data_IF_100587803328
#
_entry.id   IF_100587803328
#
_cell.length_a   1.000
_cell.length_b   1.000
_cell.length_c   1.000
_cell.angle_alpha   90.00
_cell.angle_beta   90.00
_cell.angle_gamma   90.00
#
_symmetry.space_group_name_H-M   'P 1'
#
loop_
_entity.id
_entity.type
_entity.pdbx_description
1 polymer ?
#
# COMPACT_ATOMS: atom_id res chain seq x y z
N UNK A 1 -1.89 -33.55 5.89
CA UNK A 1 -1.12 -32.44 5.66
C UNK A 1 -1.72 -31.18 5.13
N UNK A 2 -1.17 -30.36 5.42
CA UNK A 2 -2.24 -28.56 4.98
C UNK A 2 -2.20 -28.89 3.50
N UNK A 3 -2.78 -28.71 3.00
CA UNK A 3 -2.46 -28.33 1.20
C UNK A 3 -2.04 -27.37 1.13
N UNK A 4 -0.72 -27.16 1.19
CA UNK A 4 0.40 -26.11 0.62
C UNK A 4 0.17 -26.14 -0.96
N UNK A 5 -0.19 -27.39 -1.86
CA UNK A 5 -0.46 -27.26 -3.03
C UNK A 5 -1.29 -26.28 -3.67
N UNK A 6 -2.32 -26.37 -2.90
CA UNK A 6 -3.33 -25.35 -2.90
C UNK A 6 -2.53 -23.73 -2.73
N UNK A 7 -2.04 -23.72 -1.42
CA UNK A 7 -1.98 -22.37 -1.37
C UNK A 7 -0.74 -21.70 -2.32
N UNK A 8 0.25 -22.42 -2.85
CA UNK A 8 1.21 -22.20 -3.90
C UNK A 8 0.12 -21.98 -4.99
N UNK A 9 -0.65 -22.56 -5.45
CA UNK A 9 -1.50 -22.78 -7.04
C UNK A 9 -2.00 -21.30 -6.98
N UNK A 10 -2.81 -20.85 -5.73
CA UNK A 10 -3.58 -19.96 -5.50
C UNK A 10 -3.22 -18.58 -5.02
N UNK A 11 -1.52 -18.33 -4.73
CA UNK A 11 -0.58 -17.59 -4.74
C UNK A 11 -0.21 -16.97 -6.03
N UNK A 12 -0.35 -18.22 -7.11
CA UNK A 12 0.48 -17.76 -8.23
C UNK A 12 -0.38 -17.55 -9.44
N UNK A 13 -1.51 -17.56 -9.32
CA UNK A 13 -2.78 -16.96 -9.70
C UNK A 13 -2.99 -15.41 -9.49
N UNK A 14 -3.24 -15.33 -8.47
CA UNK A 14 -2.86 -14.07 -7.87
C UNK A 14 -1.85 -13.35 -7.85
N UNK A 15 -1.02 -13.55 -8.35
CA UNK A 15 0.45 -12.93 -8.87
C UNK A 15 0.33 -12.79 -10.40
N UNK A 16 0.23 -13.66 -10.81
CA UNK A 16 -0.03 -13.25 -12.15
C UNK A 16 -1.19 -12.37 -12.52
N UNK A 17 -1.91 -12.44 -12.35
CA UNK A 17 -3.17 -11.00 -12.17
C UNK A 17 -2.78 -9.78 -11.96
N UNK A 18 -2.32 -9.64 -10.39
CA UNK A 18 -1.73 -8.47 -10.54
C UNK A 18 -0.15 -8.09 -10.82
N UNK A 19 0.41 -8.85 -11.34
CA UNK A 19 2.02 -8.57 -12.05
C UNK A 19 0.80 -7.70 -13.79
N UNK A 20 -0.21 -8.59 -14.55
CA UNK A 20 -1.10 -8.38 -15.46
C UNK A 20 -1.97 -6.41 -15.35
N UNK A 21 -2.46 -6.24 -13.97
CA UNK A 21 -3.07 -5.61 -13.62
C UNK A 21 -2.84 -4.57 -12.78
N UNK A 22 -1.71 -4.21 -12.85
CA UNK A 22 -0.38 -3.31 -11.32
C UNK A 22 -1.10 -1.90 -11.98
N UNK A 23 -1.85 -1.33 -11.07
CA UNK A 23 -2.13 -0.05 -10.34
C UNK A 23 -1.18 0.78 -10.49
N UNK A 24 -0.86 1.69 -11.48
CA UNK A 24 0.52 2.28 -11.30
C UNK A 24 0.16 4.19 -11.41
N UNK A 25 0.81 4.68 -10.42
CA UNK A 25 0.40 6.15 -10.40
C UNK A 25 0.91 6.98 -11.55
N UNK A 26 0.33 7.63 -12.39
CA UNK A 26 0.53 8.56 -13.45
C UNK A 26 0.91 9.62 -13.12
N UNK A 27 2.44 9.51 -12.63
CA UNK A 27 3.39 10.24 -12.47
C UNK A 27 4.03 11.10 -13.44
N UNK A 28 3.70 10.69 -14.63
CA UNK A 28 4.22 11.09 -16.34
C UNK A 28 3.74 12.03 -16.45
N UNK A 29 2.20 12.58 -15.88
CA UNK A 29 1.22 13.35 -15.85
C UNK A 29 1.83 14.46 -15.52
N UNK A 30 2.26 14.61 -14.18
CA UNK A 30 3.30 15.66 -13.12
C UNK A 30 3.65 16.68 -14.12
N UNK A 31 3.44 17.36 -14.21
CA UNK A 31 4.35 18.65 -15.23
C UNK A 31 5.35 18.91 -14.97
N UNK A 32 5.84 19.12 -13.68
CA UNK A 32 7.38 19.48 -13.07
C UNK A 32 8.17 17.90 -13.42
N UNK A 33 7.23 16.99 -13.46
CA UNK A 33 8.58 15.38 -13.55
C UNK A 33 8.32 14.94 -14.80
N UNK A 34 6.72 14.98 -15.74
CA UNK A 34 7.08 14.68 -17.11
C UNK A 34 8.61 14.24 -17.36
N UNK A 35 9.56 14.57 -17.56
CA UNK A 35 10.63 15.17 -18.05
C UNK A 35 11.55 13.79 -17.67
N UNK A 36 11.24 13.46 -16.23
CA UNK A 36 11.95 12.37 -15.75
C UNK A 36 11.37 11.05 -16.70
N UNK A 37 10.41 11.14 -17.28
CA UNK A 37 9.68 9.96 -18.37
C UNK A 37 9.79 10.49 -19.52
N UNK A 38 9.67 9.03 -20.57
CA UNK A 38 10.07 9.38 -21.64
C UNK A 38 8.20 9.36 -22.66
N UNK A 39 8.21 9.49 -23.86
CA UNK A 39 6.79 9.85 -24.01
C UNK A 39 6.05 8.23 -24.33
N UNK A 40 6.43 7.09 -23.76
CA UNK A 40 5.61 6.32 -23.87
C UNK A 40 5.60 6.32 -21.90
N UNK A 41 5.70 7.25 -21.54
CA UNK A 41 5.29 7.20 -19.74
C UNK A 41 6.36 6.12 -19.11
N UNK A 42 7.48 5.61 -20.07
CA UNK A 42 8.44 4.57 -18.84
C UNK A 42 9.70 5.91 -18.16
N UNK A 43 9.76 5.70 -16.66
CA UNK A 43 11.03 6.27 -16.13
C UNK A 43 11.95 5.75 -16.85
N UNK A 44 13.29 7.09 -17.16
CA UNK A 44 14.52 6.71 -17.94
C UNK A 44 15.56 7.04 -16.52
N UNK A 45 15.23 5.39 -16.62
CA UNK A 45 16.54 5.01 -15.27
C UNK A 45 17.93 4.99 -15.74
N UNK A 46 18.45 5.57 -16.52
CA UNK A 46 19.52 6.13 -17.07
C UNK A 46 19.89 7.84 -16.96
N UNK A 47 18.67 8.31 -16.59
CA UNK A 47 18.82 9.64 -16.53
C UNK A 47 18.49 9.62 -15.22
N UNK A 48 18.10 9.02 -13.85
CA UNK A 48 17.33 9.12 -12.46
C UNK A 48 18.22 9.81 -11.51
N UNK A 49 19.36 9.24 -11.95
CA UNK A 49 20.36 9.97 -10.89
C UNK A 49 21.01 11.13 -11.21
N UNK A 50 20.47 12.00 -12.42
CA UNK A 50 20.66 13.57 -12.77
C UNK A 50 20.36 14.30 -11.14
N UNK A 51 21.18 15.45 -11.77
CA UNK A 51 20.89 16.37 -11.00
C UNK A 51 19.66 17.36 -11.49
N UNK A 52 18.71 17.60 -10.68
CA UNK A 52 17.47 18.49 -11.15
C UNK A 52 17.38 19.69 -9.42
N UNK A 53 17.99 20.70 -9.89
CA UNK A 53 18.22 21.62 -8.78
C UNK A 53 18.80 21.30 -7.59
N UNK A 54 19.78 20.99 -7.59
CA UNK A 54 20.80 20.39 -6.39
C UNK A 54 20.50 18.82 -5.63
N UNK A 55 19.42 18.41 -6.10
CA UNK A 55 18.87 17.01 -5.88
C UNK A 55 18.54 16.12 -6.92
N UNK A 56 18.56 14.68 -6.45
CA UNK A 56 18.50 13.40 -8.21
C UNK A 56 17.21 13.39 -7.96
N UNK A 57 16.99 13.43 -9.13
CA UNK A 57 15.74 12.75 -9.62
C UNK A 57 15.14 11.96 -9.00
N UNK A 58 15.68 11.14 -8.14
CA UNK A 58 15.26 9.77 -8.12
C UNK A 58 14.81 10.55 -6.15
N UNK A 59 15.76 11.42 -5.55
CA UNK A 59 15.08 12.74 -4.74
C UNK A 59 14.00 12.41 -4.85
N UNK A 60 13.71 13.56 -5.71
CA UNK A 60 12.04 14.68 -5.93
C UNK A 60 11.49 13.16 -6.28
N UNK A 61 11.81 12.24 -6.91
CA UNK A 61 10.40 11.36 -7.20
C UNK A 61 9.87 10.51 -5.90
N UNK A 62 11.14 10.32 -5.31
CA UNK A 62 10.83 9.54 -4.09
C UNK A 62 10.15 10.58 -2.81
N UNK A 63 10.54 11.39 -3.02
CA UNK A 63 9.60 12.58 -2.39
C UNK A 63 7.74 12.34 -2.83
N UNK A 64 7.87 12.85 -3.69
CA UNK A 64 6.50 13.13 -4.71
C UNK A 64 5.71 11.66 -3.90
N UNK A 65 6.37 10.23 -4.57
CA UNK A 65 5.64 9.52 -3.91
C UNK A 65 5.11 9.36 -2.85
N UNK A 66 6.08 9.44 -1.19
CA UNK A 66 5.91 9.72 -0.14
C UNK A 66 4.46 10.45 0.42
N UNK A 67 4.23 12.01 -0.34
CA UNK A 67 3.44 12.82 -0.26
C UNK A 67 2.06 12.18 -0.82
N UNK A 68 2.60 11.06 -1.91
CA UNK A 68 1.26 10.46 -2.36
C UNK A 68 0.65 9.55 -1.86
N UNK A 69 1.53 8.84 -0.77
CA UNK A 69 0.97 7.62 0.15
C UNK A 69 0.22 8.54 1.27
N UNK A 70 1.10 9.54 1.43
CA UNK A 70 0.48 10.39 2.78
C UNK A 70 -1.26 10.76 2.85
N UNK A 71 -1.50 11.21 1.52
CA UNK A 71 -2.77 11.59 1.44
C UNK A 71 -3.57 10.65 0.44
N UNK A 72 -3.04 9.41 0.12
CA UNK A 72 -4.29 8.20 0.30
C UNK A 72 -4.53 7.62 1.47
N UNK A 73 -5.63 8.33 1.73
CA UNK A 73 -6.15 8.02 2.85
C UNK A 73 -7.67 7.97 3.01
N UNK A 74 -8.22 8.44 2.00
CA UNK A 74 -9.93 8.64 1.33
C UNK A 74 -10.67 7.35 0.52
N UNK A 75 -11.50 7.65 0.22
CA UNK A 75 -12.42 6.33 -0.37
C UNK A 75 -11.86 6.60 -1.93
N UNK A 76 -11.61 7.91 -2.47
CA UNK A 76 -11.56 8.13 -3.76
C UNK A 76 -9.99 8.21 -4.27
N UNK A 77 -8.85 7.37 -4.71
CA UNK A 77 -7.63 7.26 -4.50
C UNK A 77 -7.70 8.03 -6.02
N UNK A 78 -8.08 8.15 -6.98
CA UNK A 78 -8.07 8.52 -8.34
C UNK A 78 -8.19 10.14 -7.91
N UNK A 79 -9.57 10.94 -7.39
CA UNK A 79 -9.32 11.70 -6.81
C UNK A 79 -8.24 12.47 -6.21
N UNK A 80 -7.82 11.82 -4.99
CA UNK A 80 -6.62 12.18 -4.48
C UNK A 80 -5.32 12.31 -5.01
N UNK A 81 -4.88 11.20 -5.70
CA UNK A 81 -4.20 11.45 -6.93
C UNK A 81 -4.41 12.65 -7.99
N UNK A 82 -5.04 13.63 -8.45
CA UNK A 82 -5.31 14.10 -9.13
C UNK A 82 -5.17 15.47 -8.28
N UNK A 83 -5.36 15.67 -7.19
CA UNK A 83 -5.75 16.67 -6.06
C UNK A 83 -3.67 16.90 -6.46
N UNK A 84 -3.18 15.55 -5.80
CA UNK A 84 -1.80 15.93 -5.71
C UNK A 84 -0.90 16.50 -6.51
N UNK A 85 -1.39 15.90 -8.05
CA UNK A 85 -0.98 16.19 -9.23
C UNK A 85 -1.38 17.61 -10.22
N UNK A 86 -2.32 18.47 -9.73
CA UNK A 86 -2.69 19.44 -9.41
C UNK A 86 -2.16 20.64 -9.06
N UNK A 87 -2.44 19.95 -7.79
CA UNK A 87 -1.61 21.27 -6.62
C UNK A 87 -0.27 21.67 -6.93
N UNK A 88 0.60 20.19 -7.34
CA UNK A 88 1.87 20.38 -7.32
C UNK A 88 2.31 20.98 -8.65
N UNK A 89 1.84 21.17 -10.16
CA UNK A 89 1.89 21.59 -10.94
C UNK A 89 1.60 23.04 -10.74
N UNK A 90 0.55 23.20 -10.42
CA UNK A 90 0.21 24.83 -10.04
C UNK A 90 0.79 25.32 -8.88
N UNK A 91 1.73 24.61 -8.41
CA UNK A 91 2.65 25.44 -7.19
C UNK A 91 3.22 25.58 -7.85
N UNK A 92 4.15 24.62 -8.73
CA UNK A 92 5.50 24.54 -9.68
C UNK A 92 5.45 25.73 -10.59
N UNK A 93 4.27 26.18 -11.32
CA UNK A 93 4.03 27.12 -12.40
C UNK A 93 4.34 28.42 -11.69
N UNK A 94 3.68 28.51 -10.10
CA UNK A 94 3.98 29.73 -9.32
C UNK A 94 5.42 29.91 -8.92
N UNK A 95 6.02 28.76 -9.09
CA UNK A 95 7.86 28.98 -8.35
C UNK A 95 7.93 28.42 -7.33
N UNK A 96 6.63 27.68 -6.60
CA UNK A 96 6.63 27.13 -5.12
C UNK A 96 6.79 25.56 -5.48
N UNK A 97 8.51 25.21 -5.40
CA UNK A 97 8.54 24.47 -5.90
C UNK A 97 8.67 22.91 -5.10
N UNK A 98 7.30 22.81 -4.06
CA UNK A 98 7.60 21.96 -2.71
C UNK A 98 8.81 20.96 -3.25
N UNK A 99 9.15 20.09 -3.53
CA UNK A 99 9.74 18.93 -3.46
C UNK A 99 11.38 19.42 -3.97
N UNK A 100 11.50 20.70 -4.76
CA UNK A 100 13.15 21.04 -4.37
C UNK A 100 13.61 22.00 -3.10
N UNK A 101 11.88 22.64 -2.84
CA UNK A 101 12.69 23.39 -1.60
C UNK A 101 11.65 23.30 -0.77
N UNK A 102 11.13 22.35 -0.03
CA UNK A 102 9.92 22.17 0.97
C UNK A 102 9.30 23.32 1.51
N UNK A 103 10.40 24.47 1.85
CA UNK A 103 10.11 25.26 2.77
C UNK A 103 9.44 26.78 2.37
N UNK A 104 9.01 27.05 0.62
CA UNK A 104 8.47 27.61 0.17
C UNK A 104 6.75 27.24 0.38
N UNK A 105 6.57 26.15 0.63
CA UNK A 105 4.99 25.57 0.94
C UNK A 105 4.41 25.98 2.50
N UNK A 106 5.88 26.40 3.19
CA UNK A 106 5.25 26.96 4.81
C UNK A 106 5.29 28.67 4.39
N UNK A 107 6.46 28.93 3.71
CA UNK A 107 6.39 30.46 3.19
C UNK A 107 5.59 31.22 2.81
N UNK A 108 5.24 30.16 1.84
CA UNK A 108 3.74 30.85 0.47
C UNK A 108 2.60 30.06 1.13
N UNK A 109 2.18 29.81 2.69
CA UNK A 109 0.91 28.85 3.01
C UNK A 109 -0.23 29.22 2.48
N UNK A 110 -0.53 30.68 2.10
CA UNK A 110 -1.56 31.27 1.89
C UNK A 110 -1.86 30.59 0.32
N UNK A 111 -1.16 30.99 -0.36
CA UNK A 111 -1.18 30.54 -1.81
C UNK A 111 -1.72 28.90 -1.34
N UNK A 112 -0.54 28.17 -0.89
CA UNK A 112 -0.46 26.65 -0.75
C UNK A 112 -1.93 26.06 -0.61
N UNK A 113 -2.16 26.85 0.33
CA UNK A 113 -4.21 26.19 0.94
C UNK A 113 -4.46 26.38 0.02
N UNK A 114 -4.73 27.98 -0.87
CA UNK A 114 -5.94 28.14 -1.48
C UNK A 114 -5.69 27.07 -2.91
N UNK A 115 -4.27 27.03 -3.29
CA UNK A 115 -4.49 25.90 -4.52
C UNK A 115 -4.92 24.51 -4.07
N UNK A 116 -4.96 24.19 -3.08
CA UNK A 116 -5.90 22.95 -2.43
C UNK A 116 -7.11 22.72 -2.60
N UNK A 117 -7.56 23.91 -2.39
CA UNK A 117 -9.26 24.11 -1.61
C UNK A 117 -9.43 24.23 -3.38
N UNK A 118 -8.93 25.05 -4.05
CA UNK A 118 -9.54 25.61 -5.64
C UNK A 118 -9.48 23.98 -6.57
N UNK A 119 -8.24 23.36 -5.90
CA UNK A 119 -8.49 22.24 -7.25
C UNK A 119 -9.58 21.09 -6.54
N UNK A 120 -9.35 20.91 -5.14
CA UNK A 120 -10.53 20.02 -4.56
C UNK A 120 -11.64 20.56 -5.47
N UNK A 121 -12.27 21.66 -5.52
CA UNK A 121 -13.34 22.39 -6.07
C UNK A 121 -13.63 21.62 -7.80
N UNK A 122 -12.45 22.18 -8.09
CA UNK A 122 -12.45 21.62 -9.87
C UNK A 122 -12.57 20.01 -9.64
N UNK A 123 -12.13 19.46 -9.05
CA UNK A 123 -11.78 18.24 -8.76
C UNK A 123 -13.42 17.15 -8.62
N UNK A 124 -14.69 17.86 -7.48
CA UNK A 124 -15.49 17.80 -6.97
C UNK A 124 -16.39 17.91 -8.14
N UNK A 125 -16.18 18.98 -9.08
CA UNK A 125 -17.61 19.29 -10.37
C UNK A 125 -16.99 18.07 -11.34
N UNK A 126 -15.87 17.05 -11.35
CA UNK A 126 -15.59 15.67 -11.69
C UNK A 126 -15.46 14.96 -11.56
N UNK A 127 -15.83 14.59 -10.18
CA UNK A 127 -15.88 13.08 -9.94
C UNK A 127 -17.00 13.04 -8.82
N UNK A 128 -17.65 13.94 -8.07
CA UNK A 128 -18.75 13.86 -7.11
C UNK A 128 -19.61 12.96 -7.18
N UNK A 129 -20.44 12.96 -8.88
CA UNK A 129 -21.14 12.03 -9.34
C UNK A 129 -21.03 10.44 -9.68
N UNK A 130 -19.87 10.11 -10.12
CA UNK A 130 -19.67 9.23 -10.01
C UNK A 130 -18.88 8.50 -8.93
N UNK A 131 -18.21 9.30 -7.97
CA UNK A 131 -18.13 9.05 -6.80
C UNK A 131 -19.33 8.26 -5.72
N UNK A 132 -20.70 9.15 -5.69
CA UNK A 132 -22.03 8.83 -5.16
C UNK A 132 -22.43 7.86 -5.77
N UNK A 133 -22.73 7.70 -6.99
CA UNK A 133 -23.38 6.09 -7.86
C UNK A 133 -22.37 5.31 -7.03
N UNK A 134 -21.11 4.94 -6.88
CA UNK A 134 -20.13 3.78 -6.84
C UNK A 134 -20.83 4.06 -4.90
N UNK A 135 -20.53 4.52 -4.40
CA UNK A 135 -20.61 4.84 -2.87
C UNK A 135 -22.31 4.79 -2.31
N UNK A 136 -23.31 4.39 -3.03
CA UNK A 136 -24.81 4.67 -2.54
C UNK A 136 -24.75 6.14 -1.61
N UNK A 137 -24.13 7.24 -2.00
CA UNK A 137 -24.11 8.51 -1.04
C UNK A 137 -24.43 9.12 -2.12
N UNK A 138 -24.36 10.86 -1.57
CA UNK A 138 -25.02 12.24 -2.45
C UNK A 138 -23.51 12.95 -3.28
N UNK A 139 -23.92 13.65 -3.68
CA UNK A 139 -22.19 14.75 -4.52
C UNK A 139 -21.87 15.71 -3.60
N UNK A 140 -23.04 15.91 -2.67
CA UNK A 140 -22.66 17.16 -1.01
C UNK A 140 -22.06 16.73 -0.41
N UNK A 141 -21.43 15.34 -0.17
CA UNK A 141 -20.53 14.56 0.67
C UNK A 141 -19.16 14.12 0.32
N UNK A 142 -18.98 14.65 -1.12
CA UNK A 142 -17.54 14.05 -1.79
C UNK A 142 -16.64 15.10 -1.21
N UNK A 143 -15.91 14.87 -0.71
CA UNK A 143 -14.70 15.22 0.08
C UNK A 143 -13.49 14.41 -0.32
N UNK A 144 -11.96 15.39 -0.09
CA UNK A 144 -11.13 14.60 -0.40
C UNK A 144 -10.43 14.88 0.84
N UNK A 145 -10.48 15.72 1.86
CA UNK A 145 -9.89 15.84 2.77
C UNK A 145 -10.17 15.04 3.93
N UNK A 146 -9.46 14.03 4.40
CA UNK A 146 -9.46 13.27 5.67
C UNK A 146 -8.34 13.14 6.62
N UNK A 147 -8.92 13.62 7.88
CA UNK A 147 -7.66 13.13 8.56
C UNK A 147 -8.04 12.56 9.89
N UNK A 148 -7.04 12.32 10.93
CA UNK A 148 -6.76 10.88 11.88
C UNK A 148 -7.15 11.60 13.08
N UNK A 149 -8.87 10.74 13.24
CA UNK A 149 -8.99 11.72 14.33
C UNK A 149 -9.29 10.07 15.68
N UNK A 150 -9.50 10.04 16.46
CA UNK A 150 -9.95 9.03 17.37
C UNK A 150 -10.84 7.94 17.46
N UNK A 151 -11.49 7.84 16.55
CA UNK A 151 -12.33 7.13 15.35
C UNK A 151 -12.03 6.81 14.41
N UNK A 152 -10.56 7.26 14.11
CA UNK A 152 -10.14 6.79 13.00
C UNK A 152 -10.29 8.17 12.29
N UNK A 153 -10.05 7.64 10.66
CA UNK A 153 -9.79 8.45 9.73
C UNK A 153 -11.69 8.97 9.68
N UNK A 154 -11.45 10.12 9.37
CA UNK A 154 -12.44 11.38 9.37
C UNK A 154 -12.13 12.12 8.12
N UNK A 155 -13.53 12.58 7.22
CA UNK A 155 -13.48 13.72 6.52
C UNK A 155 -13.75 14.60 7.13
N UNK A 156 -12.94 15.46 6.91
CA UNK A 156 -12.80 16.98 7.57
C UNK A 156 -13.10 18.58 6.45
N UNK A 157 -13.78 19.63 7.29
CA UNK A 157 -13.99 20.67 6.40
C UNK A 157 -12.91 21.97 6.83
N UNK A 158 -11.82 21.38 7.72
CA UNK A 158 -10.67 22.58 7.77
C UNK A 158 -9.56 21.85 7.05
N UNK A 159 -9.85 22.53 5.86
CA UNK A 159 -8.40 22.56 4.97
C UNK A 159 -7.04 23.14 5.63
N UNK A 160 -7.08 23.95 6.95
CA UNK A 160 -5.79 24.19 7.08
C UNK A 160 -4.96 22.99 7.83
N UNK A 161 -6.05 22.63 9.04
CA UNK A 161 -5.40 21.37 9.69
C UNK A 161 -5.06 19.77 8.18
N UNK A 162 -6.11 19.71 7.56
CA UNK A 162 -5.74 18.54 6.41
C UNK A 162 -4.47 19.04 5.80
N UNK A 163 -4.05 20.48 5.45
CA UNK A 163 -2.68 21.34 4.69
C UNK A 163 -1.74 20.47 5.58
N UNK A 164 -1.50 21.54 6.63
CA UNK A 164 -0.58 21.12 7.65
C UNK A 164 -0.15 19.88 7.88
N UNK A 165 -1.48 18.99 8.41
CA UNK A 165 -1.05 17.36 8.95
C UNK A 165 -0.49 16.69 7.93
N UNK A 166 -1.26 16.78 6.29
CA UNK A 166 -1.22 15.42 5.44
C UNK A 166 0.25 16.21 4.37
N UNK A 167 0.02 17.52 4.57
CA UNK A 167 1.17 18.13 3.05
C UNK A 167 2.15 18.45 4.15
N UNK A 168 2.34 19.24 5.19
CA UNK A 168 3.14 20.30 6.10
C UNK A 168 4.42 19.19 6.81
N UNK A 169 3.66 17.84 7.33
CA UNK A 169 4.60 16.83 8.29
C UNK A 169 5.38 16.19 7.22
N UNK A 170 4.90 15.64 5.66
CA UNK A 170 5.77 14.76 5.07
C UNK A 170 6.74 16.12 4.50
N UNK A 171 6.35 17.35 4.59
CA UNK A 171 7.21 18.34 3.53
C UNK A 171 8.05 19.14 4.75
N UNK A 172 8.18 18.88 6.01
CA UNK A 172 8.97 18.88 7.24
C UNK A 172 9.90 17.78 7.32
N UNK A 173 9.81 16.58 6.94
CA UNK A 173 10.58 15.61 7.27
C UNK A 173 11.77 15.69 6.32
N UNK A 174 11.22 16.37 4.60
CA UNK A 174 12.90 16.45 3.69
C UNK A 174 13.36 17.67 3.93
N UNK A 175 13.17 18.93 5.11
CA UNK A 175 13.86 19.47 5.48
C UNK A 175 14.71 19.05 6.64
N UNK A 176 13.85 18.56 7.47
CA UNK A 176 14.67 17.92 8.56
C UNK A 176 15.87 17.27 7.80
N UNK A 177 15.76 16.07 7.11
CA UNK A 177 16.64 15.18 6.43
C UNK A 177 17.61 15.73 5.73
N UNK A 178 17.58 17.15 4.94
CA UNK A 178 18.46 18.04 4.06
C UNK A 178 19.46 18.70 4.93
N UNK A 179 19.08 18.76 6.60
CA UNK A 179 20.04 19.43 7.26
C UNK A 179 20.93 18.36 8.02
N UNK A 180 20.55 17.08 8.08
CA UNK A 180 20.67 15.87 8.87
C UNK A 180 21.72 15.34 8.18
N UNK A 181 21.50 15.35 6.34
CA UNK A 181 21.91 14.69 5.63
C UNK A 181 22.69 15.51 4.04
N UNK A 182 24.02 15.81 3.78
CA UNK A 182 24.15 17.18 3.21
C UNK A 182 24.76 16.56 1.78
N UNK A 183 23.56 15.82 1.27
CA UNK A 183 23.25 14.48 -0.12
C UNK A 183 22.36 15.30 -1.05
N UNK A 184 22.95 15.05 -2.32
CA UNK A 184 21.34 15.71 -3.18
C UNK A 184 20.53 14.67 -3.31
N UNK A 185 20.41 13.62 -1.94
CA UNK A 185 19.32 12.10 -2.14
C UNK A 185 19.38 11.64 -0.76
N UNK A 186 18.97 13.24 0.07
CA UNK A 186 19.33 12.69 2.28
C UNK A 186 17.57 11.96 2.18
N UNK A 187 16.28 12.01 1.27
CA UNK A 187 15.34 10.77 1.57
C UNK A 187 16.10 9.45 1.08
N UNK A 188 16.55 8.93 0.15
CA UNK A 188 17.18 8.07 -0.17
C UNK A 188 17.99 7.46 0.81
N UNK A 189 18.73 8.47 1.12
CA UNK A 189 19.68 8.24 1.98
C UNK A 189 19.27 7.77 3.54
N UNK A 190 18.20 8.54 3.50
CA UNK A 190 17.47 7.69 5.18
C UNK A 190 16.85 6.75 5.30
N UNK A 191 16.04 6.43 4.33
CA UNK A 191 15.24 5.26 3.38
C UNK A 191 16.33 4.02 3.44
N UNK A 192 17.05 3.90 2.62
CA UNK A 192 18.56 3.08 2.68
C UNK A 192 19.30 2.57 4.03
N UNK A 193 19.22 3.50 5.29
CA UNK A 193 19.95 3.59 6.19
C UNK A 193 19.20 2.25 7.04
N UNK A 194 17.83 1.50 6.85
CA UNK A 194 17.29 0.84 7.56
C UNK A 194 18.22 -0.46 6.41
N UNK A 195 17.85 -1.44 7.59
CA UNK A 195 18.46 -3.33 7.36
C UNK A 195 17.49 -3.92 5.86
N UNK A 196 16.32 -4.09 5.67
CA UNK A 196 15.38 -4.07 4.97
C UNK A 196 14.08 -2.48 5.05
N UNK A 197 13.70 -3.39 3.88
CA UNK A 197 12.09 -2.04 3.55
C UNK A 197 11.25 -2.39 4.64
N UNK A 198 11.20 -3.75 5.55
CA UNK A 198 10.28 -3.85 6.08
C UNK A 198 9.94 -3.08 7.43
N UNK A 199 11.25 -2.66 8.02
CA UNK A 199 11.97 -2.11 8.68
C UNK A 199 11.76 -0.36 8.26
N UNK A 200 11.97 0.04 6.90
CA UNK A 200 11.98 1.09 6.81
C UNK A 200 10.23 1.70 6.78
N UNK A 201 9.37 0.72 6.42
CA UNK A 201 8.17 1.12 6.58
C UNK A 201 7.66 1.30 7.67
N UNK A 202 8.19 0.44 8.57
CA UNK A 202 7.76 0.94 10.55
C UNK A 202 8.70 2.45 10.64
N UNK A 203 9.61 2.60 10.46
CA UNK A 203 10.22 3.80 10.39
C UNK A 203 10.10 5.16 10.19
N UNK A 204 9.20 4.89 8.94
CA UNK A 204 8.41 5.99 8.27
C UNK A 204 7.36 6.32 8.95
N UNK A 205 6.73 5.94 9.93
CA UNK A 205 5.79 6.14 10.90
C UNK A 205 6.31 6.37 11.80
N UNK A 206 7.14 5.48 12.67
CA UNK A 206 7.28 5.48 14.07
C UNK A 206 8.69 6.30 14.80
N UNK A 207 9.65 6.44 13.96
CA UNK A 207 10.93 6.84 13.88
C UNK A 207 10.75 7.83 14.87
N UNK A 208 11.39 7.85 15.91
CA UNK A 208 11.18 9.05 16.97
C UNK A 208 11.22 10.87 16.29
N UNK A 209 12.14 11.16 15.27
CA UNK A 209 12.37 12.24 15.41
C UNK A 209 12.18 12.39 13.97
N UNK A 210 11.71 11.50 12.41
CA UNK A 210 11.90 11.49 11.31
C UNK A 210 10.45 10.96 11.05
N UNK A 211 9.52 10.17 11.46
CA UNK A 211 8.82 9.41 11.68
C UNK A 211 7.37 10.49 11.45
N UNK A 212 6.28 9.93 10.49
CA UNK A 212 5.08 10.68 10.12
C UNK A 212 4.08 10.71 11.13
N UNK A 213 4.16 9.67 11.86
CA UNK A 213 3.18 9.52 13.39
C UNK A 213 1.64 9.36 13.01
N UNK A 214 0.75 10.64 12.99
CA UNK A 214 -0.45 9.88 12.36
C UNK A 214 -1.08 10.91 11.53
N UNK A 215 0.15 10.99 10.81
CA UNK A 215 0.14 11.44 9.21
C UNK A 215 -0.08 10.47 7.98
N UNK A 216 0.57 9.27 8.58
CA UNK A 216 0.10 8.01 7.70
C UNK A 216 0.22 7.03 8.39
N UNK A 217 -1.15 6.44 7.92
CA UNK A 217 -0.99 4.43 8.34
C UNK A 217 0.23 3.81 8.14
N UNK A 218 0.03 2.67 8.68
CA UNK A 218 0.93 1.54 8.01
C UNK A 218 0.42 0.88 7.12
N UNK A 219 -0.54 0.92 6.92
CA UNK A 219 -1.37 0.63 5.23
C UNK A 219 -0.44 1.23 4.12
N UNK A 220 -0.30 2.81 4.62
CA UNK A 220 0.36 3.46 3.52
C UNK A 220 1.68 3.58 3.79
N UNK A 221 2.71 3.22 4.76
CA UNK A 221 3.76 2.91 4.98
C UNK A 221 4.45 1.79 3.85
N UNK A 222 3.67 0.44 4.00
CA UNK A 222 3.69 -0.40 3.07
C UNK A 222 3.39 -0.69 1.76
N UNK A 223 2.35 0.65 1.18
CA UNK A 223 2.46 1.11 -0.19
C UNK A 223 3.52 1.71 -0.78
N UNK A 224 4.11 2.51 0.32
CA UNK A 224 5.23 3.56 -0.13
C UNK A 224 5.78 2.30 -0.42
N UNK A 225 6.36 1.35 0.11
CA UNK A 225 7.16 0.22 0.41
C UNK A 225 7.05 -0.08 -1.24
N UNK A 226 6.34 -0.73 -1.41
CA UNK A 226 5.73 -1.00 -2.57
C UNK A 226 6.23 -0.35 -4.10
N UNK A 227 6.03 0.69 -3.69
CA UNK A 227 5.94 1.64 -4.91
C UNK A 227 7.52 1.83 -5.00
N UNK A 228 8.71 2.35 -3.88
CA UNK A 228 9.45 2.34 -4.00
C UNK A 228 10.39 1.48 -4.49
N UNK A 229 10.22 -0.04 -3.91
CA UNK A 229 11.08 -1.23 -4.66
C UNK A 229 10.49 -1.30 -6.07
N UNK A 230 8.90 -2.06 -5.88
CA UNK A 230 8.84 -2.72 -7.06
C UNK A 230 8.15 -1.92 -8.43
N UNK A 231 7.30 -0.96 -7.91
CA UNK A 231 6.84 -0.66 -9.41
C UNK A 231 7.53 0.79 -10.09
N UNK A 232 8.26 1.62 -9.38
CA UNK A 232 9.22 2.53 -9.66
C UNK A 232 10.88 2.20 -9.62
N UNK A 233 11.31 0.68 -8.85
CA UNK A 233 12.43 0.77 -8.81
C UNK A 233 13.97 1.47 -8.31
N UNK A 234 13.17 2.37 -7.15
CA UNK A 234 14.26 3.58 -7.09
C UNK A 234 15.26 3.01 -5.70
N UNK A 235 15.33 2.04 -5.57
CA UNK A 235 16.54 1.51 -4.55
C UNK A 235 17.97 1.38 -5.41
N UNK A 236 18.73 2.33 -4.62
CA UNK A 236 19.96 2.47 -4.92
C UNK A 236 20.87 1.82 -4.64
N UNK A 237 21.26 2.44 -3.36
CA UNK A 237 22.69 1.98 -2.51
C UNK A 237 22.55 0.26 -1.76
N UNK A 238 21.29 -0.31 -1.67
CA UNK A 238 21.00 -1.34 -1.23
C UNK A 238 20.21 -2.27 -2.29
N UNK A 239 21.04 -2.13 -3.65
CA UNK A 239 20.51 -3.12 -4.74
C UNK A 239 20.68 -5.02 -5.24
N UNK A 240 22.20 -5.08 -4.11
CA UNK A 240 22.11 -6.69 -4.11
C UNK A 240 21.74 -6.82 -2.65
N UNK A 241 21.08 -6.37 -2.06
CA UNK A 241 20.82 -7.22 -0.42
C UNK A 241 19.60 -7.65 -0.48
N UNK A 242 19.22 -8.66 -0.21
CA UNK A 242 17.87 -9.32 0.07
C UNK A 242 16.64 -8.50 0.94
N UNK A 243 17.19 -7.75 1.79
CA UNK A 243 16.29 -7.16 2.58
C UNK A 243 15.60 -5.92 1.87
N UNK A 244 16.31 -5.60 0.66
CA UNK A 244 15.59 -4.82 -0.46
C UNK A 244 15.05 -5.21 -1.49
N UNK A 245 14.46 -6.35 -1.76
CA UNK A 245 14.08 -6.66 -2.75
C UNK A 245 12.20 -7.17 -2.85
N UNK A 246 11.86 -7.68 -4.05
CA UNK A 246 10.23 -7.58 -3.84
C UNK A 246 9.53 -8.60 -2.83
N UNK A 247 10.29 -9.28 -2.07
CA UNK A 247 9.63 -10.40 -0.86
C UNK A 247 9.77 -9.37 0.45
N UNK A 248 10.63 -8.43 0.40
CA UNK A 248 11.28 -7.82 1.69
C UNK A 248 10.37 -6.71 2.94
N UNK A 249 9.01 -6.62 2.53
CA UNK A 249 8.16 -6.32 3.01
C UNK A 249 6.70 -6.80 3.36
N UNK A 250 6.18 -6.67 4.43
CA UNK A 250 4.76 -7.74 4.63
C UNK A 250 3.80 -6.88 3.55
N UNK A 251 2.62 -7.68 2.99
CA UNK A 251 1.11 -7.26 2.65
C UNK A 251 0.76 -6.68 3.58
N UNK A 252 0.06 -5.29 3.78
CA UNK A 252 -1.26 -4.96 4.75
C UNK A 252 -2.31 -5.74 3.86
N UNK A 253 -2.83 -6.79 5.12
CA UNK A 253 -4.25 -6.99 4.62
C UNK A 253 -5.47 -5.76 5.21
N UNK A 254 -5.79 -5.42 4.05
CA UNK A 254 -7.09 -4.07 4.03
C UNK A 254 -8.46 -5.53 3.83
N UNK A 255 -9.40 -5.19 3.74
CA UNK A 255 -11.07 -5.16 3.29
C UNK A 255 -11.04 -5.96 2.57
N UNK A 256 -10.11 -5.52 1.13
CA UNK A 256 -10.49 -6.14 0.15
C UNK A 256 -8.99 -7.57 -0.09
N UNK A 257 -8.24 -7.35 0.11
CA UNK A 257 -7.33 -8.29 0.48
C UNK A 257 -7.81 -9.20 1.19
N UNK A 258 -8.00 -9.26 2.50
CA UNK A 258 -9.17 -10.05 3.93
C UNK A 258 -10.21 -10.42 3.06
N UNK A 259 -11.04 -10.24 2.44
CA UNK A 259 -12.22 -10.62 1.41
C UNK A 259 -12.02 -11.88 0.54
N UNK A 260 -10.81 -11.38 -0.19
CA UNK A 260 -10.23 -12.19 -1.29
C UNK A 260 -9.92 -13.47 -0.55
N UNK A 261 -8.90 -13.69 0.87
CA UNK A 261 -8.14 -14.57 1.02
C UNK A 261 -9.14 -15.83 1.87
N UNK A 262 -9.71 -14.88 2.56
CA UNK A 262 -11.31 -15.26 3.11
C UNK A 262 -12.30 -16.52 2.19
N UNK A 263 -12.65 -15.55 1.39
CA UNK A 263 -13.69 -16.57 0.64
C UNK A 263 -13.08 -17.59 -0.04
N UNK A 264 -11.49 -17.29 -0.69
CA UNK A 264 -11.17 -18.22 -1.92
C UNK A 264 -10.73 -19.58 -1.07
N UNK A 265 -10.85 -19.59 0.39
CA UNK A 265 -10.76 -20.71 0.78
C UNK A 265 -8.61 -20.30 1.85
N UNK A 266 -8.12 -19.49 1.04
CA UNK A 266 -6.85 -19.19 1.52
C UNK A 266 -6.31 -18.95 3.24
N UNK A 267 -7.13 -18.31 3.64
CA UNK A 267 -7.00 -17.99 5.20
C UNK A 267 -7.63 -19.55 5.66
N UNK A 268 -8.84 -20.23 5.30
CA UNK A 268 -9.19 -21.01 5.42
C UNK A 268 -8.41 -22.80 6.16
N UNK A 269 -7.51 -22.63 4.91
CA UNK A 269 -6.26 -23.59 5.16
C UNK A 269 -5.20 -23.16 6.17
N UNK A 270 -5.24 -21.97 6.65
CA UNK A 270 -3.70 -21.30 7.90
C UNK A 270 -4.67 -21.75 9.36
N UNK A 271 -5.74 -21.28 9.29
CA UNK A 271 -6.85 -21.59 10.69
C UNK A 271 -8.09 -22.10 10.12
N UNK A 272 -9.21 -22.30 11.82
CA UNK A 272 -9.97 -22.92 11.46
C UNK A 272 -11.16 -21.49 11.68
N UNK A 273 -12.72 -21.40 11.49
CA UNK A 273 -13.14 -20.58 11.86
C UNK A 273 -13.24 -20.09 13.50
N UNK A 274 -13.13 -21.30 14.32
CA UNK A 274 -13.11 -21.24 15.42
C UNK A 274 -12.07 -20.72 16.11
N UNK A 275 -10.40 -20.59 15.41
CA UNK A 275 -9.10 -19.52 15.80
C UNK A 275 -9.55 -18.36 15.35
N UNK A 276 -10.17 -18.18 14.26
CA UNK A 276 -10.36 -17.04 13.56
C UNK A 276 -11.75 -15.95 14.75
N UNK A 277 -12.28 -16.46 15.47
CA UNK A 277 -13.21 -15.63 16.30
C UNK A 277 -12.63 -15.93 17.29
N UNK A 278 -12.04 -16.50 18.21
CA UNK A 278 -11.38 -16.65 19.10
C UNK A 278 -10.17 -15.71 19.01
N UNK A 279 -9.49 -15.23 18.08
CA UNK A 279 -8.66 -14.17 18.16
C UNK A 279 -9.37 -12.30 17.35
N UNK A 280 -10.89 -12.45 17.65
CA UNK A 280 -11.70 -11.44 17.38
C UNK A 280 -11.21 -11.13 15.85
N UNK A 281 -10.90 -11.89 14.83
CA UNK A 281 -10.40 -11.65 13.56
C UNK A 281 -12.17 -12.12 13.33
N UNK A 282 -13.01 -12.87 13.28
CA UNK A 282 -14.36 -12.45 12.90
C UNK A 282 -14.79 -12.35 14.12
N UNK A 283 -16.02 -11.40 13.78
CA UNK A 283 -16.85 -10.47 14.63
C UNK A 283 -17.99 -11.00 14.84
N UNK A 284 -18.80 -11.91 15.75
CA UNK A 284 -20.44 -12.26 14.89
C UNK A 284 -20.99 -11.29 15.13
N UNK A 285 -22.07 -11.26 14.29
CA UNK A 285 -23.44 -9.90 14.10
C UNK A 285 -22.77 -8.79 14.08
N UNK A 286 -21.77 -8.45 13.93
CA UNK A 286 -21.15 -7.04 14.30
C UNK A 286 -21.15 -6.40 12.48
N UNK A 287 -21.01 -7.50 11.52
CA UNK A 287 -21.50 -6.75 10.52
C UNK A 287 -22.90 -6.04 10.13
N UNK A 288 -22.90 -5.79 8.82
CA UNK A 288 -24.36 -4.86 7.91
C UNK A 288 -25.08 -5.96 8.19
N UNK A 289 -26.27 -5.43 8.66
CA UNK A 289 -27.78 -6.46 8.44
C UNK A 289 -27.23 -7.82 9.28
N UNK A 290 -26.72 -8.00 10.05
CA UNK A 290 -26.11 -8.40 11.28
C UNK A 290 -25.15 -10.01 10.92
N UNK A 291 -24.54 -9.62 9.71
CA UNK A 291 -23.30 -10.73 9.12
C UNK A 291 -22.06 -10.66 10.36
N UNK A 292 -21.64 -11.58 9.77
CA UNK A 292 -20.38 -11.49 10.74
C UNK A 292 -19.07 -10.49 10.30
N UNK A 293 -18.15 -9.71 10.96
CA UNK A 293 -17.79 -8.80 10.62
C UNK A 293 -16.27 -8.95 10.51
N UNK A 294 -15.38 -9.18 9.16
CA UNK A 294 -14.26 -9.76 9.47
C UNK A 294 -12.62 -9.08 9.47
N UNK A 295 -12.48 -8.25 10.71
CA UNK A 295 -11.25 -7.42 11.18
C UNK A 295 -10.02 -8.16 10.87
N UNK A 296 -9.79 -8.27 9.40
CA UNK A 296 -8.82 -8.94 9.24
C UNK A 296 -7.50 -8.33 9.61
N UNK A 297 -7.34 -7.05 10.46
CA UNK A 297 -6.51 -6.44 10.52
C UNK A 297 -5.52 -7.31 12.51
N UNK A 298 -6.70 -7.90 12.63
CA UNK A 298 -6.36 -8.78 13.80
C UNK A 298 -5.61 -9.91 13.60
N UNK A 299 -5.42 -10.19 12.09
CA UNK A 299 -4.41 -11.45 11.89
C UNK A 299 -2.98 -11.20 12.55
N UNK A 300 -2.94 -10.12 12.42
CA UNK A 300 -1.02 -10.31 13.09
C UNK A 300 -0.94 -10.52 14.24
N UNK A 301 0.41 -11.14 14.39
CA UNK A 301 0.58 -11.79 15.21
C UNK A 301 -0.09 -13.12 15.67
N UNK A 302 -1.08 -13.60 14.81
CA UNK A 302 -1.48 -14.86 15.09
C UNK A 302 -0.89 -15.78 14.17
N UNK A 303 -1.04 -17.43 14.89
CA UNK A 303 0.14 -18.12 14.70
C UNK A 303 -0.87 -19.32 13.66
N UNK A 304 0.16 -20.02 13.02
CA UNK A 304 -0.42 -21.08 12.28
C UNK A 304 0.32 -22.26 12.36
N UNK A 305 -0.47 -23.98 12.34
CA UNK A 305 0.88 -24.76 12.73
C UNK A 305 0.90 -25.61 11.34
N UNK A 306 0.60 -24.84 10.41
CA UNK A 306 1.19 -26.15 8.98
C UNK A 306 1.97 -26.00 8.84
N UNK A 307 2.86 -25.48 8.94
CA UNK A 307 4.46 -25.64 8.56
C UNK A 307 4.69 -26.21 10.10
N UNK A 308 5.24 -27.39 10.12
CA UNK A 308 6.52 -28.09 11.13
C UNK A 308 7.74 -27.19 11.20
N UNK A 309 7.59 -27.11 12.41
CA UNK A 309 9.24 -26.84 12.90
C UNK A 309 10.73 -27.44 12.09
N UNK A 310 10.20 -28.62 11.93
CA UNK A 310 11.56 -29.60 11.49
C UNK A 310 11.58 -29.52 10.03
N UNK A 311 10.52 -28.94 9.04
CA UNK A 311 10.12 -29.00 8.03
C UNK A 311 11.41 -28.28 7.09
N UNK A 312 11.35 -28.66 5.96
CA UNK A 312 12.45 -28.01 5.07
C UNK A 312 11.34 -26.27 4.89
N UNK A 313 10.23 -26.56 4.46
CA UNK A 313 9.41 -25.18 5.32
C UNK A 313 9.69 -24.17 5.40
N UNK A 314 9.99 -24.53 6.87
CA UNK A 314 10.23 -23.89 8.19
C UNK A 314 11.54 -23.20 7.81
N UNK A 315 12.65 -23.94 7.37
CA UNK A 315 13.88 -23.44 7.05
C UNK A 315 13.70 -22.33 6.05
N UNK A 316 12.96 -22.35 5.28
CA UNK A 316 12.75 -21.17 3.83
C UNK A 316 11.82 -20.21 4.63
N UNK A 317 10.73 -20.65 5.41
CA UNK A 317 10.14 -19.20 6.18
C UNK A 317 10.92 -18.47 7.17
N UNK A 318 12.25 -19.05 8.13
CA UNK A 318 13.02 -19.02 8.37
C UNK A 318 14.28 -18.01 7.89
N UNK A 319 14.50 -18.15 6.79
CA UNK A 319 15.36 -17.52 5.97
C UNK A 319 14.94 -16.27 5.36
N UNK A 320 13.06 -16.26 4.75
CA UNK A 320 12.48 -15.30 5.11
C UNK A 320 12.23 -14.11 5.86
N UNK A 321 11.99 -14.42 6.98
CA UNK A 321 12.38 -13.40 8.37
C UNK A 321 13.61 -12.86 8.64
N UNK A 322 14.71 -13.62 8.40
CA UNK A 322 15.98 -13.36 8.86
C UNK A 322 16.60 -12.48 7.60
N UNK A 323 16.47 -12.99 6.57
CA UNK A 323 17.32 -12.20 5.03
C UNK A 323 16.71 -11.18 4.77
N UNK A 324 15.49 -11.46 4.62
CA UNK A 324 14.31 -10.53 3.77
C UNK A 324 13.40 -9.71 4.54
N UNK A 325 12.80 -10.46 5.42
CA UNK A 325 12.21 -8.77 6.26
C UNK A 325 13.00 -8.30 7.52
N UNK A 326 14.00 -8.73 8.12
CA UNK A 326 15.22 -8.48 8.98
C UNK A 326 14.61 -8.29 10.86
N UNK A 327 13.40 -8.64 10.65
CA UNK A 327 12.30 -8.52 11.68
C UNK A 327 12.26 -9.29 13.25
N UNK A 328 13.40 -10.41 12.53
CA UNK A 328 13.40 -11.19 14.27
C UNK A 328 15.00 -12.35 13.74
N UNK A 329 15.08 -12.31 14.47
CA UNK A 329 16.80 -13.60 14.64
C UNK A 329 16.57 -14.80 14.58
N UNK A 330 15.60 -15.52 15.25
CA UNK A 330 15.11 -16.65 15.50
C UNK A 330 13.53 -16.93 15.85
N UNK A 331 12.50 -16.93 14.67
CA UNK A 331 11.48 -17.46 14.76
C UNK A 331 11.07 -18.34 15.58
N UNK A 332 10.16 -18.48 16.12
CA UNK A 332 10.00 -19.86 16.52
C UNK A 332 8.48 -20.38 16.15
N UNK A 333 7.81 -19.74 15.44
CA UNK A 333 6.28 -20.06 15.02
C UNK A 333 6.14 -19.63 13.76
N UNK A 334 5.21 -20.12 12.84
CA UNK A 334 5.04 -19.60 11.92
C UNK A 334 3.60 -18.58 11.63
N UNK A 335 3.67 -16.88 11.48
CA UNK A 335 2.63 -15.60 11.33
C UNK A 335 2.01 -16.04 10.45
N UNK A 336 0.66 -15.78 10.47
CA UNK A 336 0.00 -15.89 9.50
C UNK A 336 0.08 -15.02 8.15
N UNK A 337 0.14 -13.43 8.63
CA UNK A 337 0.82 -12.13 8.01
C UNK A 337 2.07 -12.43 7.12
N UNK A 338 2.47 -13.28 7.39
CA UNK A 338 4.01 -13.63 6.74
C UNK A 338 3.92 -14.70 5.04
N UNK A 339 2.94 -15.28 5.64
CA UNK A 339 2.59 -16.91 5.05
C UNK A 339 2.59 -16.13 3.28
N UNK A 340 1.81 -15.14 2.92
CA UNK A 340 2.48 -15.05 1.14
C UNK A 340 4.31 -14.47 1.23
N UNK A 341 4.87 -14.12 1.70
CA UNK A 341 6.50 -13.37 1.66
C UNK A 341 6.99 -15.19 1.32
N UNK A 342 6.77 -16.39 2.33
CA UNK A 342 6.90 -17.61 2.49
C UNK A 342 6.35 -17.90 0.72
N UNK A 343 5.40 -17.99 0.85
CA UNK A 343 4.63 -18.12 -0.20
C UNK A 343 5.11 -17.96 -1.98
N UNK A 344 5.63 -16.67 -1.99
CA UNK A 344 6.37 -15.83 -3.29
C UNK A 344 7.37 -16.36 -3.12
N UNK A 345 8.48 -16.77 -2.08
CA UNK A 345 9.73 -17.56 -1.87
C UNK A 345 9.82 -18.76 -2.77
N UNK A 346 8.54 -19.27 -2.40
CA UNK A 346 8.67 -20.84 -2.72
C UNK A 346 8.37 -20.59 -4.19
N UNK A 347 7.79 -19.68 -4.96
CA UNK A 347 7.73 -19.77 -6.23
C UNK A 347 8.27 -19.41 -6.92
N UNK A 348 9.12 -18.29 -6.10
CA UNK A 348 10.23 -17.98 -6.63
C UNK A 348 11.45 -19.21 -6.92
N UNK A 349 12.10 -20.15 -5.91
CA UNK A 349 12.46 -20.82 -6.11
C UNK A 349 12.41 -22.26 -6.82
N UNK A 350 10.99 -22.27 -7.30
CA UNK A 350 10.48 -23.65 -8.11
C UNK A 350 10.31 -23.03 -9.56
N UNK A 351 10.14 -22.43 -9.55
CA UNK A 351 9.85 -21.53 -10.97
C UNK A 351 11.02 -20.44 -11.12
N UNK A 352 11.20 -19.75 -12.48
CA UNK A 352 12.42 -18.88 -13.25
C UNK A 352 11.67 -17.68 -13.27
N UNK A 353 10.10 -17.35 -12.79
CA UNK A 353 9.56 -16.27 -12.27
C UNK A 353 10.19 -15.92 -10.91
N UNK A 354 10.62 -14.20 -11.05
CA UNK A 354 10.54 -13.47 -10.43
C UNK A 354 9.25 -12.44 -9.52
N UNK A 355 8.33 -13.62 -8.98
CA UNK A 355 7.45 -12.65 -8.00
C UNK A 355 7.62 -11.88 -6.96
N UNK A 356 6.65 -10.60 -6.76
CA UNK A 356 7.18 -9.68 -5.48
C UNK A 356 5.84 -9.95 -4.76
N UNK A 357 5.62 -9.10 -3.82
CA UNK A 357 4.27 -9.11 -2.58
C UNK A 357 3.66 -8.15 -3.83
N UNK A 358 4.45 -7.30 -4.06
CA UNK A 358 3.71 -6.29 -5.05
C UNK A 358 2.53 -6.63 -6.36
N UNK A 359 2.92 -7.82 -7.05
CA UNK A 359 2.28 -8.89 -7.68
C UNK A 359 1.28 -9.55 -7.27
N UNK A 360 1.36 -9.37 -5.98
CA UNK A 360 0.28 -10.70 -5.17
C UNK A 360 -0.76 -9.11 -4.55
N UNK A 361 -0.09 -8.43 -3.94
CA UNK A 361 -0.92 -7.32 -3.61
C UNK A 361 -2.12 -6.70 -4.42
N UNK A 362 -1.27 -6.81 -5.38
CA UNK A 362 -2.21 -5.87 -6.90
C UNK A 362 -2.86 -6.83 -7.24
N UNK A 363 -2.76 -8.12 -7.40
CA UNK A 363 -3.69 -9.30 -7.83
C UNK A 363 -4.99 -9.05 -6.77
N UNK A 364 -4.88 -9.08 -5.47
CA UNK A 364 -5.71 -9.06 -4.69
C UNK A 364 -6.92 -7.99 -4.55
N UNK A 365 -6.52 -6.72 -4.85
CA UNK A 365 -6.89 -5.52 -4.83
C UNK A 365 -7.46 -5.60 -6.75
N UNK A 366 -7.06 -6.06 -7.69
CA UNK A 366 -7.94 -6.19 -8.71
C UNK A 366 -8.92 -6.89 -8.61
N UNK A 367 -8.98 -8.29 -7.87
CA UNK A 367 -10.08 -9.30 -7.78
C UNK A 367 -11.13 -8.83 -6.60
N UNK A 368 -10.80 -7.93 -5.71
CA UNK A 368 -11.61 -7.41 -4.93
C UNK A 368 -12.34 -6.62 -5.00
N UNK A 369 -11.86 -5.55 -6.21
CA UNK A 369 -12.47 -4.24 -6.69
C UNK A 369 -13.40 -4.85 -8.09
N UNK A 370 -13.05 -6.05 -8.94
CA UNK A 370 -13.45 -5.92 -9.91
C UNK A 370 -14.57 -7.16 -9.97
N UNK A 371 -14.87 -8.39 -8.82
CA UNK A 371 -15.23 -9.44 -8.92
C UNK A 371 -15.56 -9.75 -7.49
N UNK A 372 -15.15 -9.50 -6.50
CA UNK A 372 -15.11 -10.18 -5.18
C UNK A 372 -15.58 -9.49 -4.09
N UNK A 373 -16.98 -8.46 -4.74
CA UNK A 373 -17.57 -7.40 -4.36
C UNK A 373 -17.85 -7.69 -2.19
N UNK A 374 -17.63 -6.55 -1.37
CA UNK A 374 -18.51 -6.76 -0.24
C UNK A 374 -19.90 -6.86 0.01
N UNK A 375 -20.49 -7.60 -0.82
CA UNK A 375 -21.94 -7.90 -0.74
C UNK A 375 -22.46 -9.36 -0.85
N UNK A 376 -23.59 -9.81 -0.85
CA UNK A 376 -23.86 -11.36 -1.14
C UNK A 376 -23.88 -11.36 -2.71
N UNK A 377 -23.58 -10.84 -3.19
CA UNK A 377 -24.06 -11.02 -4.99
C UNK A 377 -22.48 -10.62 -5.44
N UNK A 378 -21.04 -11.40 -5.38
CA UNK A 378 -19.88 -11.14 -6.15
C UNK A 378 -20.09 -11.59 -7.38
N UNK A 379 -19.58 -10.78 -8.12
CA UNK A 379 -19.31 -11.76 -9.49
C UNK A 379 -18.44 -12.85 -10.09
N UNK A 380 -18.88 -13.97 -9.19
CA UNK A 380 -18.16 -15.22 -9.41
C UNK A 380 -18.00 -16.18 -10.53
N UNK A 381 -19.09 -16.16 -11.39
CA UNK A 381 -18.96 -16.85 -12.55
C UNK A 381 -17.84 -15.84 -13.48
N UNK A 382 -17.57 -15.11 -13.48
CA UNK A 382 -16.47 -13.80 -14.21
C UNK A 382 -15.12 -14.25 -13.89
N UNK A 383 -14.89 -14.33 -12.06
CA UNK A 383 -14.16 -14.21 -11.81
C UNK A 383 -13.20 -15.19 -11.98
N UNK A 384 -11.33 -14.65 -11.92
CA UNK A 384 -10.38 -15.60 -12.78
C UNK A 384 -10.06 -16.37 -11.73
N UNK A 385 -10.46 -16.41 -10.36
CA UNK A 385 -10.20 -17.57 -9.51
C UNK A 385 -11.37 -18.63 -9.29
N UNK A 386 -12.50 -18.66 -10.34
CA UNK A 386 -13.56 -19.19 -9.86
C UNK A 386 -13.42 -20.78 -9.92
N UNK A 387 -12.99 -21.49 -10.25
CA UNK A 387 -12.34 -23.35 -10.62
C UNK A 387 -11.78 -23.18 -8.93
N UNK A 388 -11.26 -22.40 -8.44
CA UNK A 388 -10.34 -23.19 -7.23
C UNK A 388 -11.13 -22.07 -5.87
N UNK A 389 -11.83 -21.38 -5.88
CA UNK A 389 -12.77 -20.43 -5.04
C UNK A 389 -13.66 -20.98 -4.21
N UNK A 390 -12.99 -21.41 -3.16
CA UNK A 390 -13.95 -22.30 -1.97
C UNK A 390 -15.25 -21.66 -1.79
N UNK A 391 -15.47 -20.29 -1.75
CA UNK A 391 -16.79 -19.91 -1.32
C UNK A 391 -17.84 -20.42 -2.99
N UNK A 392 -17.09 -20.39 -3.58
CA UNK A 392 -18.63 -20.96 -5.00
C UNK A 392 -18.20 -21.91 -5.33
N UNK A 393 -17.31 -22.70 -4.65
CA UNK A 393 -17.35 -24.21 -5.49
C UNK A 393 -18.17 -24.87 -3.85
N UNK A 394 -17.63 -24.70 -3.05
CA UNK A 394 -17.92 -25.56 -1.80
C UNK A 394 -18.32 -25.31 -0.75
N UNK A 395 -19.06 -23.64 -0.14
CA UNK A 395 -19.14 -23.06 0.66
C UNK A 395 -19.87 -21.58 0.71
N UNK A 396 -21.08 -21.26 -0.27
CA UNK A 396 -22.04 -20.21 -0.19
C UNK A 396 -21.59 -19.49 1.09
N UNK A 397 -21.64 -19.97 1.96
CA UNK A 397 -22.06 -19.47 3.03
C UNK A 397 -20.38 -18.48 3.57
N UNK A 398 -19.55 -18.44 3.25
CA UNK A 398 -18.74 -17.91 3.22
C UNK A 398 -18.62 -16.42 2.47
N UNK A 399 -19.70 -16.26 1.75
CA UNK A 399 -19.94 -15.32 0.84
C UNK A 399 -21.56 -14.61 1.82
N UNK A 400 -22.55 -15.46 2.43
CA UNK A 400 -23.32 -14.83 2.54
C UNK A 400 -23.76 -14.62 4.63
N UNK A 401 -22.76 -15.03 4.84
CA UNK A 401 -22.42 -15.14 6.27
C UNK A 401 -21.40 -13.93 6.87
N UNK A 402 -20.52 -13.35 5.73
CA UNK A 402 -19.02 -12.75 6.09
C UNK A 402 -19.41 -11.71 5.29
N UNK A 403 -19.01 -10.43 5.62
CA UNK A 403 -18.50 -9.38 5.79
C UNK A 403 -16.91 -8.55 6.31
N UNK A 404 -16.82 -8.12 5.16
CA UNK A 404 -15.37 -7.21 5.53
C UNK A 404 -15.44 -5.67 5.27
#
# INVERSE_FOLDING_TARGET
MADLDFLIDITQRISELGRKNRNIPLINEVKPLKHYFSDDGKLKYDEIDDDDEGFSRREILARYLLVNVVLDQGPDIIGVRMLLRDVTTNLYEKGIKIFHNPLDFFKELDISINEILTRHESIKDIRAEEWAMKNNSTEQKYNLFFAQSNRGIVSTKQVLDYSIHRWGVPLSLFLLLEKDYKTKQPLIDYLESWESAEIMAQQLKDHERYGLGSAIGDKACHLFAKMYINIFNLVKNKRDNPGWSGISYEIPFDSNAGRVLFRTGFLLKLATLEDYENWEVIQKGEGKGGANYIRVTNIRGKKTDIISQESEDFIDYREIITKYLKIGMKPKSVEIQRIPNFLIYKLNKSTNYNYSIADFDDGLIYIGTNYCFNHENPNCDLCPLQNICKAHNEDEGLIKKYTT
#
